data_IF_544450288831
#
_entry.id   IF_544450288831
#
_cell.length_a   1.000
_cell.length_b   1.000
_cell.length_c   1.000
_cell.angle_alpha   90.00
_cell.angle_beta   90.00
_cell.angle_gamma   90.00
#
_symmetry.space_group_name_H-M   'P 1'
#
loop_
_entity.id
_entity.type
_entity.pdbx_description
1 polymer ?
#
# COMPACT_ATOMS: atom_id res chain seq x y z
N UNK A 1 -11.80 -2.06 15.75
CA UNK A 1 -12.54 -1.52 14.20
C UNK A 1 -12.25 -0.08 14.07
N UNK A 2 -10.93 -0.10 13.24
CA UNK A 2 -10.57 0.99 12.39
C UNK A 2 -10.62 1.21 11.26
N UNK A 3 -11.65 1.59 10.75
CA UNK A 3 -11.88 1.70 8.81
C UNK A 3 -11.25 2.55 8.32
N UNK A 4 -10.67 2.93 7.39
CA UNK A 4 -9.63 3.73 6.58
C UNK A 4 -10.88 3.54 5.12
N UNK A 5 -11.34 5.11 5.18
CA UNK A 5 -12.17 5.25 3.71
C UNK A 5 -10.69 6.01 2.87
N UNK A 6 -10.72 5.24 1.25
CA UNK A 6 -9.64 6.34 0.64
C UNK A 6 -10.95 6.49 -0.75
N UNK A 7 -10.61 7.32 -1.82
CA UNK A 7 -11.60 7.70 -2.99
C UNK A 7 -11.01 6.27 -3.52
N UNK A 8 -11.80 5.84 -4.22
CA UNK A 8 -11.79 4.30 -5.39
C UNK A 8 -10.75 5.10 -6.05
N UNK A 9 -10.64 6.04 -7.21
CA UNK A 9 -9.70 7.36 -8.00
C UNK A 9 -8.32 7.73 -7.27
N UNK A 10 -8.11 7.28 -6.25
CA UNK A 10 -6.45 7.87 -5.23
C UNK A 10 -5.43 7.39 -6.34
N UNK A 11 -4.68 8.25 -6.56
CA UNK A 11 -3.06 7.99 -7.22
C UNK A 11 -2.76 8.49 -5.95
N UNK A 12 -1.36 7.91 -5.93
CA UNK A 12 -0.02 8.65 -5.64
C UNK A 12 0.51 10.05 -6.75
N UNK A 13 0.71 10.81 -5.47
CA UNK A 13 1.21 12.11 -6.12
C UNK A 13 2.63 11.49 -5.96
N UNK A 14 4.21 12.61 -6.57
CA UNK A 14 5.54 12.54 -6.60
C UNK A 14 6.19 12.38 -5.29
N UNK A 15 5.38 13.12 -4.08
CA UNK A 15 5.63 13.77 -2.66
C UNK A 15 5.39 12.21 -2.59
N UNK A 16 4.25 11.78 -2.70
CA UNK A 16 4.05 10.38 -1.58
C UNK A 16 4.28 9.25 -1.85
N UNK A 17 5.09 9.20 -3.51
CA UNK A 17 6.53 8.01 -3.92
C UNK A 17 7.84 8.52 -3.42
N UNK A 18 8.41 9.70 -3.13
CA UNK A 18 9.22 9.60 -2.31
C UNK A 18 9.31 9.03 -0.74
N UNK A 19 7.82 9.29 -0.10
CA UNK A 19 7.85 8.77 1.07
C UNK A 19 8.07 7.44 1.09
N UNK A 20 7.03 6.50 0.04
CA UNK A 20 7.08 5.32 -0.30
C UNK A 20 8.47 4.34 -0.13
N UNK A 21 9.07 5.31 -1.23
CA UNK A 21 10.84 4.71 -1.16
C UNK A 21 11.94 5.19 -0.06
N UNK A 22 11.24 6.04 0.70
CA UNK A 22 11.88 5.86 2.07
C UNK A 22 11.38 5.20 3.40
N UNK A 23 9.91 4.53 3.25
CA UNK A 23 9.43 3.69 4.60
C UNK A 23 10.28 2.10 3.45
N UNK A 24 9.72 2.14 2.66
CA UNK A 24 10.00 0.88 1.72
C UNK A 24 11.29 1.18 1.12
N UNK A 25 12.89 1.34 1.59
CA UNK A 25 14.11 1.31 1.11
C UNK A 25 14.28 -0.21 0.56
N UNK A 26 15.05 -0.42 -0.46
CA UNK A 26 15.63 -1.53 -1.45
C UNK A 26 15.65 -2.97 -1.08
N UNK A 27 15.90 -3.25 0.77
CA UNK A 27 15.88 -4.61 1.33
C UNK A 27 14.21 -4.75 1.36
N UNK A 28 13.08 -3.85 1.34
CA UNK A 28 12.02 -3.79 1.73
C UNK A 28 11.29 -3.91 0.49
N UNK A 29 11.84 -3.64 -0.31
CA UNK A 29 10.78 -3.59 -1.78
C UNK A 29 10.16 -4.70 -2.18
N UNK A 30 10.44 -6.11 -2.16
CA UNK A 30 9.40 -7.50 -2.22
C UNK A 30 8.24 -7.28 -1.11
N UNK A 31 8.51 -6.38 -0.08
CA UNK A 31 7.75 -6.54 0.99
C UNK A 31 6.36 -5.35 0.47
N UNK A 32 6.66 -4.52 -0.06
CA UNK A 32 6.23 -3.59 -0.95
C UNK A 32 5.23 -4.25 -1.61
N UNK A 33 6.14 -5.35 -2.67
CA UNK A 33 5.24 -5.93 -3.65
C UNK A 33 4.17 -6.65 -3.45
N UNK A 34 4.62 -7.39 -2.37
CA UNK A 34 3.61 -8.67 -1.63
C UNK A 34 2.68 -7.61 -1.47
N UNK A 35 2.99 -6.74 -0.15
CA UNK A 35 1.23 -5.49 0.02
C UNK A 35 0.70 -4.79 -0.67
N UNK A 36 1.18 -4.76 -2.05
CA UNK A 36 0.41 -3.90 -3.13
C UNK A 36 -0.02 -4.97 -3.56
N UNK A 37 0.13 -6.60 -3.73
CA UNK A 37 -0.58 -7.47 -4.26
C UNK A 37 -1.78 -8.12 -3.41
N UNK A 38 -1.64 -7.74 -1.93
CA UNK A 38 -2.68 -7.56 -0.67
C UNK A 38 -3.88 -7.12 -0.97
N UNK A 39 -3.27 -5.85 -1.05
CA UNK A 39 -3.87 -4.38 -1.43
C UNK A 39 -5.24 -4.38 -2.55
N UNK A 40 -4.07 -4.80 -3.87
CA UNK A 40 -4.90 -4.98 -4.91
C UNK A 40 -6.07 -6.10 -5.01
N UNK A 41 -6.24 -7.02 -4.26
CA UNK A 41 -6.82 -8.09 -4.16
C UNK A 41 -8.56 -7.73 -3.96
N UNK A 42 -9.08 -7.76 -4.98
CA UNK A 42 -10.80 -7.02 -5.44
C UNK A 42 -11.69 -7.80 -4.81
N UNK A 43 -11.00 -9.51 -4.39
CA UNK A 43 -11.72 -10.46 -3.69
C UNK A 43 -12.23 -9.99 -1.91
N UNK A 44 -11.04 -9.75 -1.81
CA UNK A 44 -10.60 -9.42 -0.26
C UNK A 44 -12.08 -8.87 0.62
N UNK A 45 -12.00 -9.67 1.58
CA UNK A 45 -13.05 -9.44 2.28
C UNK A 45 -13.24 -8.05 3.49
N UNK A 46 -11.53 -7.56 3.71
CA UNK A 46 -11.35 -6.68 4.31
C UNK A 46 -11.47 -4.88 3.25
N UNK A 47 -12.00 -5.31 2.03
CA UNK A 47 -12.42 -4.43 1.14
C UNK A 47 -13.75 -4.23 1.00
N UNK A 48 -14.33 -3.27 0.94
CA UNK A 48 -15.91 -3.01 0.54
C UNK A 48 -15.62 -1.47 -0.38
N UNK A 49 -16.63 -1.68 -1.64
CA UNK A 49 -16.30 -0.88 -2.56
C UNK A 49 -17.69 -0.64 -2.42
N UNK A 50 -18.14 1.44 -2.31
CA UNK A 50 -19.17 1.77 -1.99
C UNK A 50 -19.13 3.55 -2.69
N UNK A 51 -20.35 3.52 -3.74
CA UNK A 51 -19.90 5.33 -3.64
C UNK A 51 -19.01 6.02 -4.19
N UNK A 52 -18.18 5.34 -4.57
CA UNK A 52 -16.98 5.41 -5.22
C UNK A 52 -15.47 5.74 -4.45
N UNK A 53 -16.26 4.87 -3.18
CA UNK A 53 -15.15 5.21 -1.99
C UNK A 53 -14.50 3.43 -1.97
N UNK A 54 -13.60 3.13 -1.13
CA UNK A 54 -12.95 1.96 -0.94
C UNK A 54 -12.42 2.08 0.81
N UNK A 55 -13.27 1.31 1.14
CA UNK A 55 -13.28 1.33 2.73
C UNK A 55 -12.41 -0.22 3.37
N UNK A 56 -11.58 -0.05 4.20
CA UNK A 56 -10.46 -0.91 4.54
C UNK A 56 -10.10 -1.39 5.65
N UNK A 57 -11.10 -2.59 6.18
CA UNK A 57 -10.93 -3.29 7.44
C UNK A 57 -9.53 -3.14 7.90
N UNK A 58 -8.91 -2.53 8.82
CA UNK A 58 -7.62 -2.66 9.15
C UNK A 58 -7.15 -3.89 10.10
N UNK A 59 -8.15 -4.55 10.59
CA UNK A 59 -8.18 -5.23 11.49
C UNK A 59 -7.52 -7.04 10.33
N UNK A 60 -8.85 -7.29 9.39
CA UNK A 60 -8.46 -8.02 8.78
C UNK A 60 -7.58 -8.01 7.64
N UNK A 61 -7.48 -6.64 6.82
CA UNK A 61 -5.97 -5.88 6.43
C UNK A 61 -4.68 -6.78 7.35
N UNK A 62 -4.80 -6.30 7.91
CA UNK A 62 -3.89 -6.34 9.36
C UNK A 62 -3.29 -8.08 9.28
N UNK A 63 -4.60 -9.10 9.31
CA UNK A 63 -4.52 -10.39 9.60
C UNK A 63 -4.09 -11.21 8.18
N UNK A 64 -4.20 -10.60 7.17
CA UNK A 64 -3.92 -10.84 5.92
C UNK A 64 -2.47 -10.18 5.54
N UNK A 65 -1.74 -9.70 5.83
CA UNK A 65 -0.84 -9.13 5.82
C UNK A 65 0.66 -9.90 6.91
N UNK A 66 -0.04 -9.75 7.98
CA UNK A 66 0.96 -10.77 9.14
C UNK A 66 1.03 -12.28 8.40
N UNK A 67 0.09 -12.88 8.00
CA UNK A 67 0.03 -13.90 7.11
C UNK A 67 1.26 -14.25 5.59
N UNK A 68 1.30 -13.07 5.04
CA UNK A 68 2.11 -13.67 3.74
C UNK A 68 3.64 -12.10 3.99
N UNK A 69 3.47 -11.23 4.91
CA UNK A 69 4.60 -10.65 5.08
C UNK A 69 5.07 -10.40 6.64
N UNK A 70 6.81 -10.12 6.87
CA UNK A 70 6.94 -9.92 8.04
C UNK A 70 6.21 -8.95 9.06
N UNK A 71 5.69 -9.03 10.31
CA UNK A 71 5.34 -8.03 11.42
C UNK A 71 6.14 -6.53 10.43
N UNK A 72 6.75 -6.45 10.64
CA UNK A 72 7.62 -5.21 9.79
C UNK A 72 6.96 -4.41 8.59
N UNK A 73 6.26 -5.29 8.15
CA UNK A 73 5.04 -4.85 6.91
C UNK A 73 4.53 -4.19 7.53
N UNK A 74 3.06 -4.42 8.45
CA UNK A 74 2.61 -3.28 8.82
C UNK A 74 2.68 -2.75 9.87
N UNK A 75 3.72 -2.47 10.42
CA UNK A 75 4.68 -1.18 10.90
C UNK A 75 4.89 -0.14 10.10
N UNK A 76 5.55 -0.55 8.70
CA UNK A 76 5.66 0.56 7.59
C UNK A 76 4.41 0.70 7.18
N UNK A 77 2.98 -0.24 6.35
CA UNK A 77 2.01 0.25 6.42
C UNK A 77 1.25 1.59 7.12
N UNK A 78 1.39 1.16 8.20
CA UNK A 78 1.11 2.08 9.72
C UNK A 78 1.67 3.52 9.73
N UNK A 79 3.10 3.52 9.11
CA UNK A 79 3.66 4.69 8.63
C UNK A 79 3.29 5.25 7.50
N UNK A 80 2.65 4.83 6.79
CA UNK A 80 2.03 4.99 5.12
C UNK A 80 1.32 6.35 5.46
N UNK A 81 0.17 5.37 6.33
CA UNK A 81 -1.37 5.65 6.65
C UNK A 81 -0.92 6.88 7.56
N UNK A 82 -0.40 7.09 8.81
CA UNK A 82 0.37 8.22 9.29
C UNK A 82 0.64 9.64 8.63
N UNK A 83 1.52 9.27 7.30
CA UNK A 83 1.87 10.24 6.54
C UNK A 83 0.78 10.56 5.10
N UNK A 84 -0.52 10.09 5.58
CA UNK A 84 -1.86 10.52 4.92
C UNK A 84 -1.76 9.53 2.90
N UNK A 85 -0.75 8.98 3.07
CA UNK A 85 -1.21 7.70 2.28
C UNK A 85 -2.47 6.89 1.87
N UNK A 86 -3.30 7.33 0.87
CA UNK A 86 -4.52 6.32 0.80
C UNK A 86 -3.73 5.06 0.13
N UNK A 87 -4.39 3.87 1.26
CA UNK A 87 -4.44 2.43 0.48
C UNK A 87 -4.94 2.37 -0.94
N UNK A 88 -5.89 2.69 -1.05
CA UNK A 88 -5.97 2.30 -2.36
C UNK A 88 -4.95 2.86 -3.27
N UNK A 89 -4.91 4.15 -3.52
CA UNK A 89 -3.91 4.38 -4.25
C UNK A 89 -2.58 3.82 -4.05
N UNK A 90 -1.87 3.26 -3.22
CA UNK A 90 -1.05 2.11 -3.26
C UNK A 90 -1.20 0.88 -3.75
N UNK A 91 -2.54 0.31 -3.95
CA UNK A 91 -2.86 -0.79 -4.54
C UNK A 91 -2.64 -0.29 -6.23
N UNK A 92 -3.59 0.61 -6.55
CA UNK A 92 -3.89 1.09 -8.09
C UNK A 92 -2.95 1.56 -9.05
N UNK A 93 -2.05 2.62 -7.95
CA UNK A 93 -0.56 3.54 -8.91
C UNK A 93 -0.19 2.56 -9.56
N UNK A 94 0.07 2.85 -10.56
CA UNK A 94 0.97 1.89 -12.06
C UNK A 94 2.46 2.64 -11.16
N UNK A 95 3.58 1.07 -10.56
CA UNK A 95 4.33 1.95 -10.12
C UNK A 95 5.72 1.22 -10.66
N UNK A 96 7.31 1.55 -10.84
CA UNK A 96 7.86 0.84 -10.85
C UNK A 96 8.65 0.69 -9.96
N UNK A 97 9.11 -0.62 -9.28
CA UNK A 97 9.51 -0.95 -8.55
C UNK A 97 10.99 -1.48 -8.46
N UNK A 98 12.10 -0.77 -8.49
CA UNK A 98 12.93 -1.34 -8.90
C UNK A 98 13.70 -2.73 -7.15
N UNK A 99 14.08 -3.79 -7.85
CA UNK A 99 14.46 -4.88 -7.47
C UNK A 99 16.15 -4.31 -6.61
N UNK A 100 16.69 -3.70 -7.60
CA UNK A 100 18.27 -3.57 -7.74
C UNK A 100 18.77 -1.73 -8.33
N UNK A 101 19.52 -1.50 -7.69
CA UNK A 101 20.28 -0.27 -8.21
C UNK A 101 19.93 0.75 -7.50
N UNK A 102 20.39 2.22 -7.41
CA UNK A 102 20.26 3.18 -6.66
C UNK A 102 18.98 3.77 -6.79
N UNK A 103 18.13 3.42 -7.81
CA UNK A 103 16.77 3.81 -8.29
C UNK A 103 15.78 4.36 -7.07
N UNK A 104 15.02 5.35 -7.23
CA UNK A 104 13.74 5.17 -5.87
C UNK A 104 12.76 4.56 -6.79
N UNK A 105 11.81 4.34 -6.21
CA UNK A 105 10.44 4.03 -6.73
C UNK A 105 9.51 4.94 -7.27
N UNK A 106 9.03 4.64 -8.41
CA UNK A 106 8.54 5.85 -9.75
C UNK A 106 7.14 5.02 -10.30
N UNK A 107 6.58 6.14 -10.45
CA UNK A 107 5.77 5.92 -11.77
C UNK A 107 6.34 5.15 -12.97
N UNK A 108 5.19 3.64 -13.21
CA UNK A 108 5.19 3.40 -14.62
C UNK A 108 4.61 4.34 -15.70
N UNK A 109 5.62 5.30 -16.30
CA UNK A 109 4.55 5.48 -17.79
C UNK A 109 3.49 4.82 -18.98
#
# INVERSE_FOLDING_TARGET
MTSIVCPANSCLTTEQLTTLSMVFPLPARAQLIELRNILSDYRAAFRVYKAGEVTFDMEGLAQRVLVKCPAKTLDRLNQLLDQGLCLQAIAVTPLKIPLSGPEGISLTT
#
